data_IF_930732072282
#
_entry.id   IF_930732072282
#
_cell.length_a   1.000
_cell.length_b   1.000
_cell.length_c   1.000
_cell.angle_alpha   90.00
_cell.angle_beta   90.00
_cell.angle_gamma   90.00
#
_symmetry.space_group_name_H-M   'P 1'
#
loop_
_entity.id
_entity.type
_entity.pdbx_description
1 polymer ?
#
# COMPACT_ATOMS: atom_id res chain seq x y z
N UNK A 1 18.01 -18.80 -5.70
CA UNK A 1 17.84 -18.55 -3.85
C UNK A 1 15.79 -18.85 -4.08
N UNK A 2 15.13 -19.53 -3.17
CA UNK A 2 14.35 -19.96 -2.70
C UNK A 2 13.76 -18.81 -1.73
N UNK A 3 12.30 -18.04 -2.04
CA UNK A 3 11.72 -17.49 -1.24
C UNK A 3 10.34 -18.09 -0.80
N UNK A 4 10.17 -18.32 0.40
CA UNK A 4 8.89 -18.98 0.95
C UNK A 4 7.42 -18.36 0.31
N UNK A 5 6.66 -18.88 0.54
CA UNK A 5 5.10 -19.06 0.36
C UNK A 5 4.92 -17.83 0.67
N UNK A 6 4.23 -16.77 0.82
CA UNK A 6 4.21 -15.26 1.47
C UNK A 6 3.05 -15.93 2.56
N UNK A 7 2.18 -16.47 2.27
CA UNK A 7 0.91 -16.96 3.13
C UNK A 7 1.85 -17.63 4.84
N UNK A 8 2.90 -18.45 4.49
CA UNK A 8 4.18 -18.74 5.67
C UNK A 8 4.69 -17.44 6.54
N UNK A 9 4.54 -16.12 5.49
CA UNK A 9 5.37 -15.33 6.31
C UNK A 9 4.36 -14.48 7.36
N UNK A 10 5.00 -13.79 8.75
CA UNK A 10 4.18 -12.78 9.28
C UNK A 10 4.54 -11.74 9.16
N UNK A 11 4.76 -11.61 7.98
CA UNK A 11 5.68 -10.01 7.33
C UNK A 11 4.74 -9.31 7.11
N UNK A 12 4.37 -8.31 7.19
CA UNK A 12 3.28 -7.11 6.88
C UNK A 12 4.62 -6.70 5.68
N UNK A 13 4.23 -7.39 4.26
CA UNK A 13 4.86 -6.34 3.17
C UNK A 13 4.29 -5.24 2.79
N UNK A 14 3.07 -5.02 2.51
CA UNK A 14 2.13 -3.97 1.84
C UNK A 14 1.86 -3.51 2.62
N UNK A 15 0.60 -2.22 2.99
CA UNK A 15 -0.31 -1.71 3.47
C UNK A 15 -1.13 -2.10 3.49
N UNK A 16 -1.62 -3.25 1.75
CA UNK A 16 -3.01 -3.71 1.57
C UNK A 16 -2.61 -4.77 0.81
N UNK A 17 -2.99 -5.59 0.56
CA UNK A 17 -3.06 -7.25 0.23
C UNK A 17 -3.29 -6.57 -1.83
N UNK A 18 -3.82 -5.56 -2.04
CA UNK A 18 -3.95 -5.45 -3.89
C UNK A 18 -2.77 -4.73 -4.32
N UNK A 19 -2.01 -3.89 -3.07
CA UNK A 19 -0.78 -3.56 -3.42
C UNK A 19 0.60 -5.13 -3.91
N UNK A 20 0.50 -5.44 -2.66
CA UNK A 20 1.09 -6.78 -2.56
C UNK A 20 1.36 -8.09 -3.96
N UNK A 21 -0.01 -8.19 -4.26
CA UNK A 21 -0.42 -8.72 -5.23
C UNK A 21 -0.05 -8.16 -6.45
N UNK A 22 -0.42 -6.71 -6.56
CA UNK A 22 0.33 -6.09 -8.03
C UNK A 22 2.21 -6.02 -8.18
N UNK A 23 3.20 -5.82 -6.54
CA UNK A 23 4.19 -6.28 -6.62
C UNK A 23 4.84 -7.61 -6.98
N UNK A 24 4.03 -8.89 -6.31
CA UNK A 24 4.04 -10.00 -6.65
C UNK A 24 4.11 -9.99 -8.36
N UNK A 25 2.66 -9.88 -9.19
CA UNK A 25 2.57 -9.62 -10.44
C UNK A 25 4.11 -9.27 -11.30
N UNK A 26 4.62 -7.71 -10.74
CA UNK A 26 5.44 -7.21 -11.19
C UNK A 26 6.68 -8.05 -11.31
N UNK A 27 6.81 -8.42 -10.37
CA UNK A 27 7.57 -9.31 -9.97
C UNK A 27 8.40 -10.31 -11.18
N UNK A 28 6.97 -11.00 -11.41
CA UNK A 28 6.91 -11.84 -12.18
C UNK A 28 6.64 -11.94 -13.64
N UNK A 29 6.28 -10.88 -14.11
CA UNK A 29 6.53 -10.33 -15.23
C UNK A 29 7.32 -9.86 -15.92
N UNK A 30 8.29 -8.87 -14.78
CA UNK A 30 9.70 -8.52 -14.81
C UNK A 30 11.03 -9.77 -15.30
N UNK A 31 10.67 -11.19 -15.07
CA UNK A 31 11.14 -12.25 -14.91
C UNK A 31 12.00 -12.24 -13.54
N UNK A 32 11.65 -11.54 -12.39
CA UNK A 32 12.99 -11.08 -11.31
C UNK A 32 12.62 -12.29 -10.48
N UNK A 33 11.27 -13.14 -10.30
CA UNK A 33 10.97 -13.79 -9.63
C UNK A 33 10.28 -14.94 -10.70
N UNK A 34 10.37 -16.40 -10.44
CA UNK A 34 9.82 -17.27 -11.19
C UNK A 34 9.44 -18.27 -9.94
N UNK A 35 8.53 -19.26 -10.63
CA UNK A 35 7.68 -20.49 -9.27
C UNK A 35 8.43 -21.57 -9.23
N UNK A 36 8.83 -21.67 -8.49
CA UNK A 36 9.83 -22.76 -8.01
C UNK A 36 9.24 -24.40 -8.68
N UNK A 37 9.65 -25.23 -9.42
CA UNK A 37 9.14 -26.71 -9.61
C UNK A 37 9.05 -27.03 -8.22
N UNK A 38 9.80 -26.87 -7.07
CA UNK A 38 9.14 -27.25 -5.72
C UNK A 38 8.06 -26.99 -4.91
N UNK A 39 7.53 -26.03 -5.64
CA UNK A 39 6.43 -25.38 -5.41
C UNK A 39 5.28 -26.51 -4.68
N UNK A 40 4.35 -26.72 -3.81
CA UNK A 40 3.40 -27.67 -3.30
C UNK A 40 2.22 -27.49 -4.50
N UNK A 41 1.78 -28.82 -4.77
CA UNK A 41 1.00 -29.16 -5.65
C UNK A 41 -0.63 -28.52 -5.35
N UNK A 42 -1.09 -28.61 -3.90
CA UNK A 42 -2.04 -27.20 -3.70
C UNK A 42 -1.77 -25.93 -4.07
N UNK A 43 -0.51 -25.36 -4.34
CA UNK A 43 -0.61 -23.87 -4.76
C UNK A 43 -1.06 -23.77 -6.33
N UNK A 44 -1.54 -24.76 -6.98
CA UNK A 44 -1.94 -24.83 -8.78
C UNK A 44 -3.39 -25.25 -8.53
N UNK A 45 -3.90 -24.88 -9.50
CA UNK A 45 -5.32 -25.11 -10.15
C UNK A 45 -5.06 -26.05 -11.07
N UNK A 46 -4.92 -27.56 -10.44
CA UNK A 46 -4.50 -28.58 -11.39
C UNK A 46 -5.52 -28.89 -12.06
N UNK A 47 -6.85 -28.43 -11.84
CA UNK A 47 -8.19 -28.68 -12.91
C UNK A 47 -7.77 -27.30 -14.14
N UNK A 48 -7.16 -26.51 -14.12
CA UNK A 48 -6.95 -25.58 -15.70
C UNK A 48 -6.61 -26.42 -16.63
N UNK A 49 -6.77 -25.98 -17.65
CA UNK A 49 -6.18 -26.29 -18.67
C UNK A 49 -5.31 -25.98 -19.19
N UNK A 50 -4.76 -24.40 -18.29
CA UNK A 50 -3.51 -23.90 -18.44
C UNK A 50 -2.39 -24.45 -17.31
N UNK A 51 -2.21 -25.73 -16.61
CA UNK A 51 -1.76 -26.16 -15.39
C UNK A 51 -0.47 -26.20 -16.09
N UNK A 52 0.54 -26.02 -15.50
CA UNK A 52 1.07 -25.62 -13.97
C UNK A 52 1.38 -24.26 -14.31
N UNK A 53 0.58 -23.22 -15.38
CA UNK A 53 0.51 -21.58 -15.53
C UNK A 53 -0.55 -20.96 -14.56
N UNK A 54 -1.66 -22.04 -13.98
CA UNK A 54 -2.70 -21.31 -13.15
C UNK A 54 -1.85 -21.66 -11.54
N UNK A 55 -1.56 -20.94 -10.70
CA UNK A 55 -1.36 -20.82 -9.50
C UNK A 55 -2.07 -19.70 -8.68
N UNK A 56 -1.90 -20.20 -7.39
CA UNK A 56 -2.13 -19.16 -6.44
C UNK A 56 -1.07 -18.48 -5.73
N UNK A 57 -0.62 -16.98 -5.79
CA UNK A 57 0.33 -16.60 -5.66
C UNK A 57 0.98 -16.19 -4.50
N UNK A 58 0.47 -16.24 -3.49
CA UNK A 58 0.50 -16.37 -1.85
C UNK A 58 1.09 -18.32 -1.38
N UNK A 59 0.76 -18.99 -2.58
CA UNK A 59 0.64 -20.16 -1.86
C UNK A 59 2.29 -20.87 -2.63
N UNK A 60 2.35 -20.39 -3.54
CA UNK A 60 4.30 -20.91 -4.52
C UNK A 60 4.97 -20.34 -3.62
N UNK A 61 6.16 -21.51 -3.96
CA UNK A 61 7.61 -20.68 -3.70
C UNK A 61 8.02 -19.98 -4.62
N UNK A 62 8.79 -19.25 -4.64
CA UNK A 62 9.28 -18.47 -5.58
C UNK A 62 10.92 -18.74 -5.89
N UNK A 63 11.58 -18.63 -7.05
CA UNK A 63 12.99 -18.58 -7.16
C UNK A 63 13.46 -17.14 -7.70
N UNK A 64 14.49 -16.49 -7.13
CA UNK A 64 15.08 -15.51 -7.29
C UNK A 64 15.95 -15.88 -8.67
N UNK A 65 15.19 -14.63 -10.03
CA UNK A 65 16.05 -15.12 -11.10
C UNK A 65 16.77 -14.08 -11.44
N UNK A 66 18.09 -13.84 -10.92
CA UNK A 66 18.85 -12.62 -11.00
C UNK A 66 20.16 -13.52 -11.48
N UNK A 67 20.52 -13.02 -12.49
CA UNK A 67 22.11 -13.12 -12.68
C UNK A 67 22.90 -12.64 -11.56
N UNK A 68 24.55 -13.38 -10.94
CA UNK A 68 25.47 -12.22 -10.48
C UNK A 68 26.24 -12.86 -10.41
N UNK A 69 27.89 -11.79 -10.90
CA UNK A 69 29.02 -12.57 -11.51
C UNK A 69 29.68 -13.28 -10.55
N UNK A 70 29.56 -13.35 -9.17
CA UNK A 70 30.73 -13.82 -8.24
C UNK A 70 30.34 -14.08 -6.87
N UNK A 71 29.49 -12.89 -6.11
CA UNK A 71 29.31 -13.72 -4.52
C UNK A 71 27.69 -13.35 -4.13
N UNK A 72 27.25 -13.90 -3.72
CA UNK A 72 25.78 -14.29 -2.67
C UNK A 72 26.08 -12.67 -1.90
N UNK A 73 26.89 -12.27 -0.79
CA UNK A 73 26.88 -11.61 -0.40
C UNK A 73 26.73 -9.93 -0.83
N UNK A 74 27.16 -10.07 -1.68
CA UNK A 74 27.46 -8.81 -2.42
C UNK A 74 26.14 -8.39 -3.34
N UNK A 75 25.59 -9.51 -3.21
CA UNK A 75 23.71 -9.08 -3.98
C UNK A 75 23.41 -8.64 -2.61
N UNK A 76 23.30 -9.36 -1.89
CA UNK A 76 22.17 -9.30 -0.60
C UNK A 76 22.35 -7.70 -0.56
N UNK A 77 24.03 -7.48 -0.23
CA UNK A 77 24.42 -6.24 0.51
C UNK A 77 23.86 -5.09 -0.75
N UNK A 78 23.91 -4.97 -1.55
CA UNK A 78 23.17 -3.70 -2.90
C UNK A 78 21.83 -4.17 -3.15
N UNK A 79 21.45 -4.99 -3.13
CA UNK A 79 19.65 -5.04 -2.58
C UNK A 79 18.96 -4.33 -1.32
N UNK A 80 19.99 -4.60 -0.33
CA UNK A 80 19.37 -4.29 0.93
C UNK A 80 20.12 -2.45 1.16
N UNK A 81 21.23 -2.28 0.50
CA UNK A 81 21.53 -1.00 0.27
C UNK A 81 22.17 -0.17 -1.16
N UNK A 82 20.58 0.03 -1.91
CA UNK A 82 20.80 0.87 -3.08
C UNK A 82 21.73 1.97 -3.17
N UNK A 83 22.83 1.47 -3.40
CA UNK A 83 23.84 2.98 -3.65
C UNK A 83 23.17 4.00 -4.97
N UNK A 84 21.78 3.43 -5.62
CA UNK A 84 21.45 4.07 -6.65
C UNK A 84 20.60 4.91 -6.66
N UNK A 85 19.86 6.13 -6.74
CA UNK A 85 19.17 6.93 -6.97
C UNK A 85 19.32 7.62 -8.06
N UNK A 86 19.20 7.81 -9.24
CA UNK A 86 20.03 8.68 -10.28
C UNK A 86 18.72 9.25 -10.59
N UNK A 87 18.24 10.40 -10.85
CA UNK A 87 17.49 11.63 -11.89
C UNK A 87 16.64 11.10 -12.90
N UNK A 88 17.44 9.96 -13.54
CA UNK A 88 16.45 9.02 -14.75
C UNK A 88 15.33 8.55 -14.44
N UNK A 89 15.27 8.22 -12.84
CA UNK A 89 14.18 7.14 -12.30
C UNK A 89 12.88 8.08 -11.30
N UNK A 90 13.38 9.17 -11.57
CA UNK A 90 12.65 10.33 -10.63
C UNK A 90 11.12 10.22 -11.28
N UNK A 91 10.82 9.85 -11.58
CA UNK A 91 9.23 9.57 -12.50
C UNK A 91 9.13 8.36 -11.32
N UNK A 92 9.30 7.24 -11.37
CA UNK A 92 9.43 6.18 -11.47
C UNK A 92 9.29 5.94 -9.76
N UNK A 93 10.23 6.74 -9.31
CA UNK A 93 10.17 6.76 -7.87
C UNK A 93 9.29 7.40 -7.19
N UNK A 94 8.57 8.62 -7.56
CA UNK A 94 7.48 9.66 -7.57
C UNK A 94 6.17 8.77 -7.38
N UNK A 95 6.00 8.10 -8.39
CA UNK A 95 5.03 7.05 -8.84
C UNK A 95 4.37 5.63 -7.84
N UNK A 96 5.80 5.16 -7.33
CA UNK A 96 6.31 4.59 -6.49
C UNK A 96 5.41 4.91 -5.12
N UNK A 97 6.30 5.99 -4.21
CA UNK A 97 5.82 6.70 -3.66
C UNK A 97 4.42 7.09 -3.30
N UNK A 98 3.42 7.48 -4.26
CA UNK A 98 2.39 7.75 -4.52
C UNK A 98 1.25 6.24 -4.48
N UNK A 99 1.56 4.97 -4.80
CA UNK A 99 1.12 3.87 -4.42
C UNK A 99 1.14 3.08 -2.91
N UNK A 100 2.69 3.75 -2.68
CA UNK A 100 2.80 3.53 -0.63
C UNK A 100 1.51 4.27 -0.10
N UNK A 101 1.51 5.61 -0.51
CA UNK A 101 0.85 6.71 0.23
C UNK A 101 -0.64 6.37 0.01
N UNK A 102 -1.15 5.93 -0.83
CA UNK A 102 -1.85 5.77 -1.11
C UNK A 102 -3.04 4.82 -0.40
N UNK A 103 -2.05 3.39 -0.65
CA UNK A 103 -2.39 2.36 -0.03
C UNK A 103 -2.51 2.33 1.63
N UNK A 104 -1.37 3.04 2.40
CA UNK A 104 -1.65 3.72 3.91
C UNK A 104 -2.74 4.27 3.86
N UNK A 105 -3.02 5.00 3.23
CA UNK A 105 -4.31 5.77 3.07
C UNK A 105 -5.34 5.02 3.46
N UNK A 106 -5.72 4.03 2.49
CA UNK A 106 -6.82 3.18 1.88
C UNK A 106 -6.42 2.03 3.51
N UNK A 107 -5.87 1.21 3.81
CA UNK A 107 -5.27 0.83 5.09
C UNK A 107 -6.16 1.74 6.42
N UNK A 108 -5.52 2.93 6.37
CA UNK A 108 -5.73 3.35 7.93
C UNK A 108 -7.63 3.88 7.36
N UNK A 109 -7.94 3.61 5.99
CA UNK A 109 -9.82 4.30 6.11
C UNK A 109 -10.40 2.79 6.44
N UNK A 110 -10.21 1.53 5.96
CA UNK A 110 -10.70 0.07 6.16
C UNK A 110 -10.45 0.10 7.33
N UNK A 111 -9.39 0.17 8.16
CA UNK A 111 -9.51 0.39 9.81
C UNK A 111 -10.11 0.82 10.40
N UNK A 112 -10.47 2.48 10.11
CA UNK A 112 -11.34 3.46 11.05
C UNK A 112 -12.52 2.83 10.83
N UNK A 113 -12.95 2.52 9.48
CA UNK A 113 -14.43 1.81 9.61
C UNK A 113 -14.32 0.49 10.37
N UNK A 114 -13.87 -0.28 10.48
CA UNK A 114 -13.83 -1.74 10.98
C UNK A 114 -14.22 -1.21 12.12
N UNK A 115 -12.96 -0.21 12.83
CA UNK A 115 -13.38 0.19 14.19
C UNK A 115 -14.76 0.78 15.00
N UNK A 116 -15.63 1.13 13.67
CA UNK A 116 -17.03 1.93 14.03
C UNK A 116 -17.82 0.61 13.82
N UNK A 117 -17.78 -0.42 13.28
CA UNK A 117 -18.51 -1.92 12.63
C UNK A 117 -19.07 -0.90 11.50
N UNK A 118 -18.55 -0.85 10.91
CA UNK A 118 -18.93 -0.53 9.53
C UNK A 118 -18.14 -1.42 7.68
N UNK A 119 -19.08 -2.04 7.06
CA UNK A 119 -18.24 -2.57 6.53
C UNK A 119 -17.79 -1.75 5.34
N UNK A 120 -16.75 -1.95 4.80
CA UNK A 120 -16.30 -1.01 3.50
C UNK A 120 -15.56 -1.73 2.40
N UNK A 121 -14.92 -1.98 0.96
CA UNK A 121 -14.73 -2.43 -0.02
C UNK A 121 -14.14 -1.24 -0.70
N UNK A 122 -12.66 -0.90 -0.46
CA UNK A 122 -12.13 0.34 -1.15
C UNK A 122 -12.66 -0.05 -2.65
N UNK A 123 -12.96 0.72 -3.75
CA UNK A 123 -13.04 0.60 -5.11
C UNK A 123 -12.29 1.89 -5.67
N UNK A 124 -12.27 1.88 -7.18
CA UNK A 124 -11.83 2.66 -7.91
C UNK A 124 -12.04 4.13 -7.90
N UNK A 125 -13.20 4.67 -6.93
CA UNK A 125 -13.17 5.90 -6.57
C UNK A 125 -12.33 6.22 -5.12
N UNK A 126 -12.09 5.22 -4.40
CA UNK A 126 -11.22 5.43 -3.20
C UNK A 126 -10.18 5.67 -3.60
N UNK A 127 -9.33 5.28 -4.48
CA UNK A 127 -7.93 5.39 -5.18
C UNK A 127 -7.93 6.58 -5.51
N UNK A 128 -8.77 6.75 -6.49
CA UNK A 128 -8.92 8.16 -7.34
C UNK A 128 -8.83 9.18 -6.24
N UNK A 129 -9.45 9.17 -5.34
CA UNK A 129 -9.67 10.34 -4.04
C UNK A 129 -8.25 10.44 -3.33
N UNK A 130 -7.50 9.88 -2.99
CA UNK A 130 -6.45 9.39 -2.33
C UNK A 130 -5.27 9.99 -3.71
N UNK A 131 -5.07 9.35 -4.02
CA UNK A 131 -4.06 10.21 -5.60
C UNK A 131 -4.47 11.58 -5.83
N UNK A 132 -5.61 12.14 -5.98
CA UNK A 132 -6.01 13.74 -5.80
C UNK A 132 -5.72 14.18 -4.01
N UNK A 133 -5.85 13.83 -3.08
CA UNK A 133 -6.07 14.50 -2.52
C UNK A 133 -4.10 14.79 -2.02
N UNK A 134 -3.50 13.69 -2.12
CA UNK A 134 -2.06 13.19 -2.01
C UNK A 134 -1.26 14.46 -3.04
N UNK A 135 -1.99 15.14 -3.95
CA UNK A 135 -1.28 16.13 -4.23
C UNK A 135 -1.01 17.07 -3.87
N UNK A 136 -2.03 17.75 -2.38
CA UNK A 136 -1.87 18.56 -1.34
C UNK A 136 -1.17 18.36 -0.43
N UNK A 137 -1.83 16.81 -0.05
CA UNK A 137 -1.73 16.63 1.70
C UNK A 137 -0.71 15.34 1.87
N UNK A 138 -0.29 14.89 3.05
CA UNK A 138 0.47 14.00 3.48
C UNK A 138 -0.21 13.39 3.72
N UNK A 139 0.29 11.46 3.42
CA UNK A 139 -0.41 10.67 4.67
C UNK A 139 -0.63 11.42 5.80
N UNK A 140 -0.37 11.62 6.71
CA UNK A 140 -0.12 12.03 8.04
C UNK A 140 -1.14 13.28 8.40
N UNK A 141 -1.42 13.98 7.18
CA UNK A 141 -2.69 15.07 7.16
C UNK A 141 -3.83 14.42 6.66
N UNK A 142 -4.05 13.15 5.89
CA UNK A 142 -4.53 12.42 5.32
C UNK A 142 -5.39 11.74 6.40
N UNK A 143 -4.70 11.26 7.15
CA UNK A 143 -5.34 10.65 8.28
C UNK A 143 -6.26 11.31 9.33
N UNK A 144 -6.33 12.78 9.29
CA UNK A 144 -6.80 13.49 9.88
C UNK A 144 -8.18 13.64 9.25
N UNK A 145 -8.03 13.57 7.88
CA UNK A 145 -9.17 13.65 6.92
C UNK A 145 -10.14 13.04 7.13
N UNK A 146 -9.64 11.50 7.19
CA UNK A 146 -10.50 9.81 7.20
C UNK A 146 -11.02 10.05 8.99
N UNK A 147 -10.14 10.26 9.63
CA UNK A 147 -10.80 10.25 11.13
C UNK A 147 -12.05 10.95 11.12
N UNK A 148 -12.07 12.33 10.95
CA UNK A 148 -12.94 13.30 10.78
C UNK A 148 -14.71 13.11 10.10
N UNK A 149 -13.98 11.85 8.85
CA UNK A 149 -15.17 11.65 7.86
C UNK A 149 -15.91 10.45 8.37
N UNK A 150 -14.90 9.56 9.07
CA UNK A 150 -15.49 8.90 9.75
C UNK A 150 -16.12 8.51 11.33
N UNK A 151 -16.12 9.73 11.63
CA UNK A 151 -16.34 10.32 13.04
C UNK A 151 -17.82 11.09 12.83
N UNK A 152 -18.11 11.98 11.88
CA UNK A 152 -18.80 12.51 11.48
C UNK A 152 -20.22 11.34 10.19
N UNK A 153 -19.92 10.55 9.56
CA UNK A 153 -20.27 9.44 9.22
C UNK A 153 -21.14 8.26 10.95
N UNK A 154 -20.34 8.03 11.35
CA UNK A 154 -20.66 7.06 13.06
C UNK A 154 -21.88 8.47 13.38
N UNK A 155 -21.54 9.47 13.64
CA UNK A 155 -22.90 10.51 14.24
C UNK A 155 -24.32 10.59 13.73
N UNK A 156 -23.81 10.38 12.14
CA UNK A 156 -25.29 10.29 11.34
C UNK A 156 -26.24 8.95 11.52
N UNK A 157 -25.19 8.02 11.59
CA UNK A 157 -25.49 6.49 11.73
C UNK A 157 -26.27 6.66 12.99
N UNK A 158 -25.96 6.63 14.16
CA UNK A 158 -26.56 7.13 15.68
C UNK A 158 -27.46 7.97 15.65
N UNK A 159 -27.83 9.07 14.77
CA UNK A 159 -28.76 9.52 14.58
C UNK A 159 -29.83 8.92 13.89
N UNK A 160 -29.67 8.20 13.20
CA UNK A 160 -30.50 7.56 12.71
C UNK A 160 -30.87 7.94 11.19
N UNK A 161 -30.00 8.57 10.88
CA UNK A 161 -30.61 9.19 9.55
C UNK A 161 -29.86 8.37 8.10
N UNK A 162 -29.01 7.72 8.46
CA UNK A 162 -28.56 6.42 7.13
C UNK A 162 -28.24 5.12 8.08
N UNK A 163 -28.41 4.17 6.98
CA UNK A 163 -28.07 2.54 7.38
C UNK A 163 -26.64 2.64 7.63
N UNK A 164 -25.93 1.52 8.25
CA UNK A 164 -24.38 1.45 7.98
C UNK A 164 -23.55 1.67 6.96
N UNK A 165 -23.97 0.80 5.66
CA UNK A 165 -24.11 1.13 4.31
C UNK A 165 -23.54 2.55 3.79
N UNK A 166 -25.03 3.28 3.96
CA UNK A 166 -25.19 4.20 3.40
C UNK A 166 -23.91 5.25 4.33
N UNK A 167 -23.85 5.36 5.78
CA UNK A 167 -23.12 6.23 6.34
C UNK A 167 -21.72 5.50 5.75
N UNK A 168 -21.34 4.38 5.87
CA UNK A 168 -19.70 4.08 5.30
C UNK A 168 -19.27 4.74 4.24
N UNK A 169 -20.62 4.68 3.21
CA UNK A 169 -20.26 5.23 1.53
C UNK A 169 -20.12 6.59 1.66
N UNK A 170 -20.86 7.48 2.56
CA UNK A 170 -20.95 9.25 2.56
C UNK A 170 -18.87 9.48 2.93
N UNK A 171 -18.32 8.54 3.61
CA UNK A 171 -17.13 8.72 3.62
C UNK A 171 -16.29 9.56 2.86
N UNK A 172 -16.34 8.81 1.67
CA UNK A 172 -15.54 9.38 0.76
C UNK A 172 -15.65 10.84 0.09
N UNK A 173 -17.52 10.73 0.08
CA UNK A 173 -17.68 12.65 -0.31
C UNK A 173 -17.24 13.38 0.95
N UNK A 174 -17.11 12.96 2.25
CA UNK A 174 -16.62 13.50 3.32
C UNK A 174 -15.67 14.07 2.92
N UNK A 175 -14.48 13.22 3.00
CA UNK A 175 -13.09 13.49 3.07
C UNK A 175 -12.48 14.04 1.76
N UNK A 176 -13.32 14.21 0.94
CA UNK A 176 -13.01 15.29 -0.43
C UNK A 176 -13.57 16.54 -0.13
N UNK A 177 -14.88 16.38 0.67
CA UNK A 177 -15.42 17.85 0.98
C UNK A 177 -14.50 18.72 2.39
N UNK A 178 -13.79 18.17 2.76
CA UNK A 178 -13.10 18.21 4.15
C UNK A 178 -11.51 19.20 3.28
N UNK A 179 -11.11 18.05 2.39
CA UNK A 179 -9.64 18.58 1.99
C UNK A 179 -10.14 19.65 0.74
N UNK A 180 -11.01 19.94 0.60
CA UNK A 180 -11.18 21.09 -0.07
C UNK A 180 -11.95 22.56 0.79
N UNK A 181 -12.31 22.34 1.36
CA UNK A 181 -12.52 23.54 2.64
C UNK A 181 -11.10 23.32 3.26
N UNK A 182 -9.81 22.58 3.60
CA UNK A 182 -9.07 22.86 4.05
C UNK A 182 -8.12 23.81 3.19
N UNK A 183 -8.18 23.22 1.92
CA UNK A 183 -7.40 24.03 0.33
C UNK A 183 -7.77 25.45 0.59
N UNK A 184 -9.27 25.22 0.51
CA UNK A 184 -9.76 26.95 0.22
C UNK A 184 -9.55 27.92 1.19
N UNK A 185 -9.98 27.38 2.67
CA UNK A 185 -9.25 28.49 3.53
C UNK A 185 -7.66 28.45 3.66
N UNK A 186 -7.32 27.90 3.30
CA UNK A 186 -5.24 27.67 3.87
C UNK A 186 -5.07 27.17 5.48
N UNK A 187 -6.50 26.03 5.54
CA UNK A 187 -6.09 25.49 6.67
C UNK A 187 -4.73 24.38 7.30
N UNK A 188 -4.35 24.99 8.48
CA UNK A 188 -3.12 23.96 8.52
C UNK A 188 -3.41 22.74 9.28
N UNK A 189 -3.24 21.59 8.49
CA UNK A 189 -3.74 20.70 8.75
C UNK A 189 -2.91 19.68 9.87
N UNK A 190 -3.39 19.48 10.99
CA UNK A 190 -2.87 18.34 12.07
C UNK A 190 -2.18 17.61 11.53
N UNK A 191 -0.88 16.70 11.87
CA UNK A 191 0.04 15.78 11.19
C UNK A 191 -0.67 14.71 12.46
N UNK A 192 -0.97 13.72 11.89
CA UNK A 192 -1.52 11.92 12.86
C UNK A 192 0.38 11.24 12.62
N UNK A 193 0.32 10.79 13.78
CA UNK A 193 1.36 9.91 14.05
C UNK A 193 0.74 8.58 13.31
N UNK A 194 1.46 7.71 12.96
CA UNK A 194 1.22 6.29 12.68
C UNK A 194 0.51 5.25 13.81
N UNK A 195 -0.63 4.55 13.92
CA UNK A 195 -0.64 4.41 14.86
C UNK A 195 -0.32 2.49 15.42
N UNK A 196 -0.20 2.33 16.52
CA UNK A 196 0.15 1.06 16.70
C UNK A 196 -0.33 -0.18 16.35
N UNK A 197 -1.08 -0.28 15.72
CA UNK A 197 -2.49 -1.02 14.95
C UNK A 197 -1.96 -1.57 13.92
N UNK A 198 -1.60 -0.42 13.40
CA UNK A 198 -1.11 -0.23 11.54
C UNK A 198 0.25 0.07 12.01
N UNK A 199 1.24 -1.18 12.11
CA UNK A 199 3.10 -0.37 11.56
C UNK A 199 3.08 -0.40 10.34
N UNK A 200 4.27 0.17 10.09
CA UNK A 200 4.82 0.17 8.87
C UNK A 200 5.15 -0.79 7.90
N UNK A 201 4.83 -1.15 6.89
CA UNK A 201 4.90 -1.76 6.16
C UNK A 201 6.62 -1.70 5.38
N UNK A 202 6.97 -3.43 5.51
CA UNK A 202 8.47 -3.47 5.09
C UNK A 202 8.87 -3.19 4.21
N UNK A 203 7.92 -2.83 2.71
CA UNK A 203 8.00 -1.94 1.77
C UNK A 203 8.02 -0.90 1.58
N UNK A 204 7.38 -0.36 2.65
CA UNK A 204 7.01 1.55 3.01
C UNK A 204 8.37 1.88 3.41
N UNK A 205 9.08 0.95 4.86
CA UNK A 205 9.88 1.05 5.69
C UNK A 205 11.02 1.12 4.15
N UNK A 206 11.37 -0.08 3.78
CA UNK A 206 12.30 -0.16 2.92
C UNK A 206 13.01 1.05 1.75
N UNK A 207 11.91 1.19 1.17
CA UNK A 207 11.50 2.26 0.32
C UNK A 207 11.86 3.71 0.51
N UNK A 208 11.40 4.26 2.02
CA UNK A 208 11.75 5.33 1.96
C UNK A 208 13.12 5.98 3.26
N UNK A 209 13.33 4.45 3.84
CA UNK A 209 14.81 4.68 4.59
C UNK A 209 16.37 4.07 3.92
N UNK A 210 15.64 3.08 2.70
CA UNK A 210 16.96 2.67 2.09
C UNK A 210 17.34 3.00 0.66
N UNK A 211 15.80 3.48 0.00
CA UNK A 211 15.78 3.38 -1.66
C UNK A 211 15.85 4.70 -1.47
N UNK A 212 14.93 5.70 -1.00
CA UNK A 212 14.81 7.44 -1.17
C UNK A 212 15.92 8.38 -0.19
N UNK A 213 16.15 7.59 0.80
CA UNK A 213 16.89 7.98 2.16
C UNK A 213 16.26 9.04 2.69
N UNK A 214 15.01 9.24 2.71
CA UNK A 214 13.67 10.11 3.27
C UNK A 214 13.06 10.42 4.33
N UNK A 215 13.50 8.85 5.04
CA UNK A 215 13.20 8.37 6.32
C UNK A 215 11.01 8.41 6.33
N UNK A 216 11.29 9.31 7.37
CA UNK A 216 9.38 9.65 8.33
C UNK A 216 8.60 10.76 6.99
N UNK A 217 9.95 11.61 6.08
CA UNK A 217 9.36 12.39 5.29
C UNK A 217 8.12 11.58 4.31
N UNK A 218 8.46 10.57 4.26
CA UNK A 218 7.69 9.41 3.11
C UNK A 218 6.20 9.26 3.15
N UNK A 219 5.82 9.75 4.77
CA UNK A 219 4.90 9.77 5.75
C UNK A 219 3.72 11.38 5.95
N UNK A 220 5.26 11.98 5.94
CA UNK A 220 4.65 13.80 6.44
C UNK A 220 4.56 14.55 6.00
N UNK A 221 5.20 14.09 4.61
CA UNK A 221 5.24 15.12 3.07
C UNK A 221 4.65 14.28 2.40
N UNK A 222 4.00 15.77 1.19
CA UNK A 222 2.74 15.36 0.31
C UNK A 222 3.70 14.93 -1.16
N UNK A 223 3.76 13.54 -1.71
CA UNK A 223 4.50 13.09 -2.74
C UNK A 223 4.33 13.74 -4.03
N UNK A 224 4.97 14.88 -3.99
CA UNK A 224 4.48 15.97 -5.05
C UNK A 224 6.31 16.40 -5.94
N UNK A 225 7.48 15.67 -5.42
CA UNK A 225 8.63 15.89 -5.88
C UNK A 225 9.52 14.68 -5.42
N UNK A 226 10.47 14.46 -5.86
CA UNK A 226 11.34 13.79 -4.91
C UNK A 226 13.35 14.31 -5.55
#
# INVERSE_FOLDING_TARGET
>A
YEVAPHQDSNVILTPTAALTKNLYNNLIDERIITVSPQSPLNAFKIDSKDFPNVFYIYKVTYLLNLSFPDNKQDLFEKILNPCYYSSEHANEALELWKKIAVAECIEYLEYQLTKVGFQFASGDKTYKMFEILLNDFSVSQIYGIIWKAVADASKLYLEKRFNKNHAANTVIGACTRYAERAKDNGWNLTSYNRIKDLPQSTLSWFYFYRVLDIGNMGFTVPPTSV
#
